data_IF_256466915370
#
_entry.id   IF_256466915370
#
_cell.length_a   1.000
_cell.length_b   1.000
_cell.length_c   1.000
_cell.angle_alpha   90.00
_cell.angle_beta   90.00
_cell.angle_gamma   90.00
#
_symmetry.space_group_name_H-M   'P 1'
#
loop_
_entity.id
_entity.type
_entity.pdbx_description
1 polymer ?
#
# COMPACT_ATOMS: atom_id res chain seq x y z
N UNK A 1 -29.67 -36.91 3.97
CA UNK A 1 -29.05 -35.80 3.11
C UNK A 1 -29.33 -35.00 4.11
N UNK A 2 -28.07 -34.63 4.76
CA UNK A 2 -27.36 -34.03 5.59
C UNK A 2 -27.81 -32.73 4.75
N UNK A 3 -28.25 -31.70 5.05
CA UNK A 3 -28.76 -30.46 4.75
C UNK A 3 -28.20 -29.40 4.99
N UNK A 4 -26.44 -29.06 4.94
CA UNK A 4 -25.81 -27.98 5.00
C UNK A 4 -26.17 -26.91 5.38
N UNK A 5 -26.08 -26.19 6.45
CA UNK A 5 -26.21 -24.82 6.67
C UNK A 5 -26.19 -23.70 5.67
N UNK A 6 -27.15 -22.96 5.35
CA UNK A 6 -27.20 -22.47 4.31
C UNK A 6 -26.00 -21.10 4.86
N UNK A 7 -24.84 -20.61 3.76
CA UNK A 7 -24.14 -19.64 4.70
C UNK A 7 -24.43 -18.35 4.75
N UNK A 8 -24.07 -17.90 6.05
CA UNK A 8 -24.62 -16.21 6.59
C UNK A 8 -24.35 -15.72 5.11
N UNK A 9 -25.49 -14.57 5.06
CA UNK A 9 -25.65 -13.66 3.87
C UNK A 9 -24.16 -12.28 4.15
N UNK A 10 -23.27 -12.84 4.72
CA UNK A 10 -21.92 -12.35 4.97
C UNK A 10 -20.88 -13.13 4.19
N UNK A 11 -21.37 -14.15 4.01
CA UNK A 11 -20.65 -14.58 2.61
C UNK A 11 -20.91 -14.86 1.07
N UNK A 12 -22.12 -14.25 1.31
CA UNK A 12 -22.58 -14.20 -0.06
C UNK A 12 -22.14 -13.53 -1.52
N UNK A 13 -20.75 -12.54 -1.05
CA UNK A 13 -20.44 -11.69 -1.83
C UNK A 13 -19.24 -12.17 -1.74
N UNK A 14 -18.10 -12.99 -3.13
CA UNK A 14 -17.24 -13.09 -2.91
C UNK A 14 -16.75 -12.31 -3.83
N UNK A 15 -14.98 -12.13 -3.69
CA UNK A 15 -14.23 -11.52 -5.61
C UNK A 15 -13.12 -12.37 -5.38
N UNK A 16 -12.50 -12.43 -6.88
CA UNK A 16 -11.01 -13.15 -6.65
C UNK A 16 -9.93 -11.79 -6.78
N UNK A 17 -8.90 -12.24 -5.85
CA UNK A 17 -8.17 -11.50 -6.04
C UNK A 17 -6.84 -11.62 -7.27
N UNK A 18 -6.59 -10.67 -8.26
CA UNK A 18 -5.64 -10.61 -9.60
C UNK A 18 -4.47 -10.81 -9.13
N UNK A 19 -4.32 -10.71 -8.02
CA UNK A 19 -2.46 -10.87 -7.75
C UNK A 19 -2.38 -12.43 -7.26
N UNK A 20 -3.38 -12.95 -6.16
CA UNK A 20 -2.94 -14.48 -5.85
C UNK A 20 -3.59 -15.14 -6.48
N UNK A 21 -5.15 -15.15 -7.18
CA UNK A 21 -6.20 -16.28 -8.17
C UNK A 21 -6.78 -16.34 -6.92
N UNK A 22 -6.57 -16.43 -5.52
CA UNK A 22 -8.30 -16.73 -4.89
C UNK A 22 -9.27 -15.79 -4.69
N UNK A 23 -10.02 -16.73 -4.47
CA UNK A 23 -11.68 -16.48 -4.11
C UNK A 23 -11.82 -15.83 -2.40
N UNK A 24 -12.09 -14.57 -2.42
CA UNK A 24 -11.96 -14.24 -0.92
C UNK A 24 -13.18 -13.20 -0.55
N UNK A 25 -13.82 -13.30 0.73
CA UNK A 25 -14.84 -12.22 0.77
C UNK A 25 -14.77 -10.93 0.51
N UNK A 26 -15.58 -10.08 0.14
CA UNK A 26 -15.58 -8.86 -0.21
C UNK A 26 -15.25 -7.85 0.51
N UNK A 27 -15.15 -7.70 1.75
CA UNK A 27 -15.08 -7.12 2.88
C UNK A 27 -13.36 -7.11 3.05
N UNK A 28 -12.82 -8.33 2.65
CA UNK A 28 -11.40 -8.44 2.41
C UNK A 28 -11.06 -7.63 1.17
N UNK A 29 -11.64 -6.88 0.25
CA UNK A 29 -11.42 -6.50 -1.18
C UNK A 29 -11.06 -5.06 -0.75
N UNK A 30 -9.70 -4.50 -1.46
CA UNK A 30 -9.16 -3.18 -1.35
C UNK A 30 -9.22 -3.03 -2.95
N UNK A 31 -9.38 -1.61 -3.03
CA UNK A 31 -9.83 -1.24 -4.12
C UNK A 31 -9.03 0.04 -4.50
N UNK A 32 -8.37 0.00 -5.90
CA UNK A 32 -7.15 1.24 -5.87
C UNK A 32 -8.27 2.53 -6.45
N UNK A 33 -8.25 3.87 -6.07
CA UNK A 33 -8.46 4.80 -6.81
C UNK A 33 -7.94 4.78 -7.94
N UNK A 34 -9.16 5.94 -8.77
CA UNK A 34 -8.40 5.49 -10.08
C UNK A 34 -8.56 4.72 -11.55
N UNK A 35 -9.15 2.98 -10.58
CA UNK A 35 -9.14 2.07 -11.68
C UNK A 35 -10.17 1.09 -10.91
N UNK A 36 -11.07 0.10 -11.62
CA UNK A 36 -11.68 -0.71 -10.87
C UNK A 36 -11.02 -2.06 -10.67
N UNK A 37 -9.83 -2.01 -10.48
CA UNK A 37 -9.21 -3.65 -9.98
C UNK A 37 -8.83 -3.81 -8.74
N UNK A 38 -9.44 -5.16 -8.24
CA UNK A 38 -9.41 -5.10 -6.72
C UNK A 38 -8.73 -6.40 -6.19
N UNK A 39 -7.78 -6.54 -4.68
CA UNK A 39 -6.68 -7.10 -4.27
C UNK A 39 -7.16 -7.47 -3.15
N UNK A 40 -7.04 -8.64 -2.42
CA UNK A 40 -7.27 -8.87 -0.73
C UNK A 40 -5.88 -7.79 -0.23
N UNK A 41 -6.20 -8.00 1.03
CA UNK A 41 -5.44 -7.16 2.04
C UNK A 41 -4.35 -7.01 2.08
N UNK A 42 -4.08 -9.29 2.28
CA UNK A 42 -2.73 -9.25 2.26
C UNK A 42 -1.85 -9.27 1.35
N UNK A 43 -2.41 -9.47 -0.08
CA UNK A 43 -1.20 -9.20 -1.40
C UNK A 43 -1.04 -7.66 -1.56
N UNK A 44 -2.09 -6.53 -0.96
CA UNK A 44 -1.82 -4.89 -0.69
C UNK A 44 -0.98 -4.82 -0.14
N UNK A 45 -0.75 -5.60 1.34
CA UNK A 45 0.18 -5.35 2.14
C UNK A 45 1.76 -5.65 1.65
N UNK A 46 1.86 -6.76 1.28
CA UNK A 46 2.74 -7.32 0.72
C UNK A 46 3.12 -6.76 -0.62
N UNK A 47 2.26 -5.92 -1.48
CA UNK A 47 3.05 -5.48 -2.44
C UNK A 47 3.62 -3.88 -2.05
N UNK A 48 3.02 -3.41 -1.20
CA UNK A 48 3.55 -2.02 -0.90
C UNK A 48 4.43 -2.34 -0.26
N UNK A 49 4.70 -2.68 0.52
CA UNK A 49 6.26 -3.62 1.73
C UNK A 49 7.19 -3.41 0.54
N UNK A 50 6.80 -4.69 -0.52
CA UNK A 50 7.89 -4.99 -1.84
C UNK A 50 8.43 -3.50 -2.18
N UNK A 51 7.31 -2.81 -2.59
CA UNK A 51 7.76 -1.39 -3.00
C UNK A 51 8.76 -0.72 -2.65
N UNK A 52 8.18 -0.59 -1.32
CA UNK A 52 9.09 0.25 -0.37
C UNK A 52 10.12 -0.26 -0.35
N UNK A 53 10.23 -1.53 -0.15
CA UNK A 53 12.01 -2.14 -0.04
C UNK A 53 12.72 -1.87 -1.29
N UNK A 54 11.89 -1.17 -2.25
CA UNK A 54 12.45 -1.17 -3.93
C UNK A 54 13.08 -0.06 -3.53
N UNK A 55 12.35 1.03 -2.67
CA UNK A 55 12.73 2.84 -2.64
C UNK A 55 11.71 3.44 -3.31
N UNK A 56 10.69 2.65 -4.13
CA UNK A 56 9.44 3.08 -4.82
C UNK A 56 8.54 4.14 -3.74
N UNK A 57 8.37 5.23 -3.39
CA UNK A 57 7.39 5.98 -2.53
C UNK A 57 6.15 6.10 -3.31
N UNK A 58 6.16 6.20 -4.70
CA UNK A 58 4.84 6.81 -5.56
C UNK A 58 4.39 4.97 -6.05
N UNK A 59 3.59 4.51 -5.38
CA UNK A 59 2.86 3.27 -6.05
C UNK A 59 1.85 3.27 -6.54
N UNK A 60 1.83 2.84 -7.88
CA UNK A 60 0.76 2.57 -8.99
C UNK A 60 -0.13 1.01 -8.43
N UNK A 61 -1.11 1.15 -9.14
CA UNK A 61 -1.97 -0.27 -9.44
C UNK A 61 -0.87 -1.49 -10.07
N UNK A 62 -0.94 -2.71 -9.53
CA UNK A 62 0.13 -4.01 -10.05
C UNK A 62 -0.67 -3.94 -11.55
N UNK A 63 -1.43 -3.34 -12.20
CA UNK A 63 -2.04 -3.94 -13.41
C UNK A 63 -0.94 -3.04 -14.41
N UNK A 64 -0.32 -3.65 -15.39
CA UNK A 64 0.51 -2.37 -16.44
C UNK A 64 -0.39 -1.80 -16.90
N UNK A 65 0.12 -0.54 -17.33
CA UNK A 65 -0.44 1.28 -18.13
C UNK A 65 -1.48 1.30 -17.35
N UNK A 66 -2.13 0.56 -16.07
CA UNK A 66 -3.20 1.39 -15.20
C UNK A 66 -2.49 2.33 -14.41
N UNK A 67 -3.20 3.84 -14.55
CA UNK A 67 -3.00 4.62 -13.70
C UNK A 67 -3.46 5.26 -12.59
N UNK A 68 -4.44 3.69 -11.55
CA UNK A 68 -4.59 3.96 -10.31
C UNK A 68 -3.39 4.03 -9.38
N UNK A 69 -3.85 5.02 -8.65
CA UNK A 69 -2.91 5.58 -7.35
C UNK A 69 -3.19 4.70 -6.19
N UNK A 70 -2.00 4.05 -4.92
CA UNK A 70 -2.37 3.62 -3.68
C UNK A 70 -2.06 4.78 -3.28
N UNK A 71 -2.55 5.57 -2.63
CA UNK A 71 -2.30 6.50 -1.46
C UNK A 71 -2.11 5.71 -0.07
N UNK A 72 -1.55 6.27 0.54
CA UNK A 72 -0.90 5.86 1.89
C UNK A 72 -2.47 6.04 2.85
N UNK A 73 -3.01 7.09 2.85
CA UNK A 73 -4.76 7.24 4.18
C UNK A 73 -5.07 6.23 3.63
N UNK A 74 -5.67 5.61 2.35
CA UNK A 74 -6.16 4.03 2.37
C UNK A 74 -5.78 2.92 2.78
N UNK A 75 -4.19 3.31 3.20
CA UNK A 75 -3.44 1.93 3.08
C UNK A 75 -3.24 1.99 5.00
N UNK A 76 -3.59 2.80 5.56
CA UNK A 76 -3.10 2.97 6.72
C UNK A 76 -3.78 1.78 7.81
N UNK A 77 -5.23 1.54 7.40
CA UNK A 77 -6.17 0.42 8.45
C UNK A 77 -5.14 -0.91 8.08
N UNK A 78 -4.96 -1.07 7.20
CA UNK A 78 -4.30 -2.43 6.85
C UNK A 78 -2.58 -2.20 6.87
N UNK A 79 -1.86 -1.83 6.52
CA UNK A 79 -0.62 -1.72 7.19
C UNK A 79 0.16 -1.63 8.35
N UNK A 80 0.99 -2.47 8.45
CA UNK A 80 1.53 -2.25 9.55
C UNK A 80 2.31 -0.90 9.90
N UNK A 81 2.22 -0.46 11.02
CA UNK A 81 3.27 0.45 11.48
C UNK A 81 4.38 0.88 11.26
N UNK A 82 4.89 -0.16 10.98
CA UNK A 82 6.61 -0.23 10.27
C UNK A 82 6.38 0.22 8.58
N UNK A 83 5.88 -0.76 8.15
CA UNK A 83 5.96 -0.37 6.61
C UNK A 83 5.00 0.90 6.25
N UNK A 84 3.77 1.44 7.11
CA UNK A 84 3.11 2.75 6.68
C UNK A 84 4.16 3.96 7.40
N UNK A 85 5.09 3.81 7.93
CA UNK A 85 6.43 5.38 8.59
C UNK A 85 7.14 5.20 7.62
N UNK A 86 8.01 3.76 6.86
CA UNK A 86 8.96 3.75 6.29
C UNK A 86 7.74 4.14 4.84
N UNK A 87 6.82 4.49 4.58
CA UNK A 87 6.20 5.09 3.19
C UNK A 87 6.33 6.41 3.46
N UNK A 88 6.07 7.01 4.57
CA UNK A 88 6.32 8.29 5.18
C UNK A 88 7.62 9.12 4.64
N UNK A 89 8.53 8.25 5.57
CA UNK A 89 9.70 8.69 5.30
C UNK A 89 10.61 8.25 3.80
N UNK A 90 10.19 7.53 2.99
CA UNK A 90 9.95 7.41 1.73
C UNK A 90 9.61 8.75 0.71
N UNK A 91 8.49 8.88 1.11
CA UNK A 91 7.35 10.11 0.24
C UNK A 91 8.34 11.45 0.93
N UNK A 92 8.68 11.67 2.03
CA UNK A 92 9.41 13.02 2.41
C UNK A 92 10.71 13.07 1.56
N UNK A 93 11.49 12.01 2.01
CA UNK A 93 12.89 12.08 1.11
C UNK A 93 12.45 11.90 -0.47
N UNK A 94 11.23 11.80 -1.22
CA UNK A 94 10.84 11.92 -2.94
C UNK A 94 10.46 13.18 -2.86
N UNK A 95 10.13 14.38 -2.59
CA UNK A 95 9.84 15.39 -2.54
C UNK A 95 11.13 16.36 -2.27
N UNK A 96 11.77 16.11 -1.22
CA UNK A 96 12.49 16.87 -0.94
C UNK A 96 14.20 17.14 -2.64
N UNK A 97 13.93 17.62 -2.79
CA UNK A 97 15.13 17.42 -4.16
C UNK A 97 16.85 17.82 -3.47
N UNK A 98 17.77 17.16 -3.72
CA UNK A 98 18.88 16.79 -3.30
C UNK A 98 19.93 18.19 -3.37
N UNK A 99 19.35 19.88 -4.36
CA UNK A 99 20.14 20.49 -3.85
C UNK A 99 19.60 21.69 -2.76
N UNK A 100 18.12 21.03 -2.25
CA UNK A 100 17.75 21.87 -0.66
C UNK A 100 18.13 21.01 0.37
N UNK A 101 18.63 19.78 0.03
CA UNK A 101 19.69 19.03 1.44
C UNK A 101 20.68 19.75 1.82
N UNK A 102 21.04 20.52 2.81
CA UNK A 102 22.10 20.20 3.70
C UNK A 102 22.60 20.04 5.09
N UNK A 103 23.56 19.77 5.28
CA UNK A 103 23.76 19.14 6.68
C UNK A 103 23.90 20.38 7.89
N UNK A 104 23.80 20.22 9.13
CA UNK A 104 23.95 20.82 10.09
C UNK A 104 25.89 21.08 10.05
N UNK A 105 26.21 22.36 9.96
CA UNK A 105 27.89 22.88 10.01
C UNK A 105 28.76 22.85 11.66
N UNK A 106 27.69 22.09 12.43
CA UNK A 106 28.21 21.79 14.03
C UNK A 106 29.15 20.23 13.64
N UNK A 107 30.35 20.42 14.07
CA UNK A 107 30.84 18.78 13.97
C UNK A 107 30.27 17.63 14.81
N UNK A 108 28.81 17.97 15.34
CA UNK A 108 28.45 16.78 16.54
C UNK A 108 27.26 16.95 15.95
N UNK A 109 26.40 17.25 14.72
CA UNK A 109 25.30 17.59 14.62
C UNK A 109 24.99 16.96 13.44
N UNK A 110 25.07 15.64 12.67
CA UNK A 110 24.38 15.19 11.93
C UNK A 110 22.89 15.69 11.77
N UNK A 111 22.52 16.52 11.47
CA UNK A 111 20.84 16.43 11.51
C UNK A 111 21.09 17.09 10.13
N UNK A 112 20.08 16.78 9.28
CA UNK A 112 19.70 17.10 7.78
C UNK A 112 18.93 18.46 7.79
N UNK A 113 19.22 19.58 7.36
CA UNK A 113 18.43 20.84 7.21
C UNK A 113 18.01 21.00 5.82
N UNK A 114 16.63 21.54 5.71
CA UNK A 114 15.88 22.25 4.63
C UNK A 114 15.99 23.94 4.46
N UNK A 115 16.28 24.37 3.10
CA UNK A 115 16.27 25.80 2.66
C UNK A 115 14.64 25.68 2.56
#
# INVERSE_FOLDING_TARGET
VEIAPDPDPAVRRMFNCDICADSKPLYESFKIKGCSHSYCFDCIKNYVASKLQDGVSQINCPVPRCHGLLEPEYCREILPFEVFDRWGKLLCESVILASQKFYCPFKDCSALLLD
#
